data_IF_246953490624
#
_entry.id   IF_246953490624
#
_cell.length_a   1.000
_cell.length_b   1.000
_cell.length_c   1.000
_cell.angle_alpha   90.00
_cell.angle_beta   90.00
_cell.angle_gamma   90.00
#
_symmetry.space_group_name_H-M   'P 1'
#
loop_
_entity.id
_entity.type
_entity.pdbx_description
1 polymer ?
#
# COMPACT_ATOMS: atom_id res chain seq x y z
N UNK A 1 29.06 7.86 12.45
CA UNK A 1 28.79 8.23 11.11
C UNK A 1 27.77 9.59 11.00
N UNK A 2 28.09 10.47 10.33
CA UNK A 2 27.40 11.13 10.31
C UNK A 2 26.40 10.61 9.08
N UNK A 3 25.17 11.35 9.54
CA UNK A 3 23.80 11.05 8.52
C UNK A 3 23.73 11.91 7.71
N UNK A 4 23.97 11.92 6.67
CA UNK A 4 23.96 13.23 5.43
C UNK A 4 22.29 13.13 5.54
N UNK A 5 21.25 13.91 6.20
CA UNK A 5 19.98 14.01 6.04
C UNK A 5 20.08 14.51 4.80
N UNK A 6 19.69 13.72 3.34
CA UNK A 6 19.02 14.16 2.01
C UNK A 6 18.01 15.00 2.47
N UNK A 7 18.02 16.06 2.51
CA UNK A 7 16.64 17.06 2.50
C UNK A 7 15.89 16.18 1.26
N UNK A 8 14.83 15.53 1.57
CA UNK A 8 13.37 14.95 1.45
C UNK A 8 12.71 16.66 1.03
N UNK A 9 12.89 16.79 0.02
CA UNK A 9 12.33 18.17 -0.22
C UNK A 9 10.45 17.87 -0.91
N UNK A 10 9.83 18.85 -0.21
CA UNK A 10 8.27 18.38 -1.10
C UNK A 10 7.79 20.22 -1.20
N UNK A 11 6.70 19.87 -2.24
CA UNK A 11 6.65 21.48 -2.36
C UNK A 11 4.97 21.65 -2.33
N UNK A 12 4.06 22.61 -2.73
CA UNK A 12 2.76 22.34 -3.05
C UNK A 12 2.96 22.04 -4.64
N UNK A 13 1.70 21.14 -4.75
CA UNK A 13 1.62 21.17 -6.71
C UNK A 13 0.10 21.56 -6.74
N UNK A 14 -0.37 21.43 -8.03
CA UNK A 14 -1.72 21.56 -8.47
C UNK A 14 -2.25 20.23 -8.29
N UNK A 15 -3.60 20.46 -8.57
CA UNK A 15 -4.60 19.18 -8.00
C UNK A 15 -4.23 18.49 -9.91
N UNK A 16 -3.87 17.32 -9.79
CA UNK A 16 -4.14 16.15 -11.11
C UNK A 16 -5.52 16.38 -11.91
N UNK A 17 -5.40 16.75 -13.10
CA UNK A 17 -6.86 16.42 -13.99
C UNK A 17 -7.90 15.77 -13.59
N UNK A 18 -9.26 15.66 -13.52
CA UNK A 18 -9.94 14.39 -13.47
C UNK A 18 -10.20 14.17 -12.56
N UNK A 19 -9.49 14.97 -10.78
CA UNK A 19 -10.21 14.24 -9.85
C UNK A 19 -11.79 13.70 -9.67
N UNK A 20 -11.99 12.95 -8.95
CA UNK A 20 -13.26 11.89 -8.38
C UNK A 20 -13.60 13.10 -7.75
N UNK A 21 -15.38 13.39 -7.68
CA UNK A 21 -16.31 14.60 -7.13
C UNK A 21 -16.15 13.93 -5.47
N UNK A 22 -15.88 12.91 -5.66
CA UNK A 22 -15.61 12.43 -3.80
C UNK A 22 -14.04 12.74 -3.34
N UNK A 23 -13.54 13.27 -3.91
CA UNK A 23 -12.15 13.96 -3.65
C UNK A 23 -12.54 15.59 -2.59
N UNK A 24 -13.71 15.87 -2.71
CA UNK A 24 -14.36 17.46 -2.62
C UNK A 24 -13.82 16.94 -0.28
N UNK A 25 -13.33 18.01 0.36
CA UNK A 25 -12.97 17.86 1.28
C UNK A 25 -14.59 17.59 1.97
N UNK A 26 -15.04 17.43 3.38
CA UNK A 26 -15.79 17.15 4.35
C UNK A 26 -15.56 18.58 5.02
N UNK A 27 -16.79 18.98 5.23
CA UNK A 27 -16.51 20.77 6.41
C UNK A 27 -15.77 20.47 7.16
N UNK A 28 -14.99 21.44 7.77
CA UNK A 28 -13.93 21.38 9.06
C UNK A 28 -12.60 20.53 8.62
N UNK A 29 -12.59 19.84 7.25
CA UNK A 29 -11.10 20.11 7.01
C UNK A 29 -10.92 20.31 5.46
N UNK A 30 -9.43 20.19 4.95
CA UNK A 30 -8.94 20.76 3.73
C UNK A 30 -8.27 19.67 3.58
N UNK A 31 -7.79 20.08 1.66
CA UNK A 31 -7.60 19.31 0.65
C UNK A 31 -6.43 20.48 0.47
N UNK A 32 -5.14 19.73 0.34
CA UNK A 32 -3.91 20.26 -0.18
C UNK A 32 -3.16 19.25 -1.04
N UNK A 33 -2.66 19.69 -2.20
CA UNK A 33 -1.47 18.72 -3.42
C UNK A 33 -0.08 18.72 -3.52
N UNK A 34 0.21 17.91 -2.90
CA UNK A 34 2.08 18.03 -3.10
C UNK A 34 3.05 17.52 -3.99
N UNK A 35 4.11 17.95 -4.31
CA UNK A 35 4.87 17.35 -5.06
C UNK A 35 6.27 16.52 -4.26
N UNK A 36 6.47 15.34 -3.71
CA UNK A 36 7.50 14.88 -3.00
C UNK A 36 8.28 14.61 -3.80
N UNK A 37 10.00 14.81 -3.54
CA UNK A 37 11.21 14.08 -4.22
C UNK A 37 11.95 13.17 -3.32
N UNK A 38 11.63 11.97 -4.28
CA UNK A 38 12.37 10.67 -3.07
C UNK A 38 13.65 10.69 -3.22
N UNK A 39 14.54 10.22 -2.28
CA UNK A 39 15.60 10.34 -2.25
C UNK A 39 16.52 10.37 -3.85
N UNK A 40 16.04 8.98 -4.58
CA UNK A 40 16.46 8.65 -5.63
C UNK A 40 15.75 9.70 -7.05
N UNK A 41 15.68 11.16 -6.31
CA UNK A 41 15.14 11.72 -7.95
C UNK A 41 13.50 11.53 -7.90
N UNK A 42 13.07 10.28 -7.74
CA UNK A 42 11.47 10.13 -8.06
C UNK A 42 10.68 10.90 -7.50
N UNK A 43 9.74 11.47 -8.43
CA UNK A 43 8.92 12.22 -7.86
C UNK A 43 7.61 11.83 -7.64
N UNK A 44 6.82 12.02 -6.29
CA UNK A 44 5.73 11.64 -5.65
C UNK A 44 4.86 12.63 -5.75
N UNK A 45 3.71 12.06 -6.30
CA UNK A 45 2.39 12.72 -5.88
C UNK A 45 1.87 12.50 -4.79
N UNK A 46 1.27 13.63 -4.27
CA UNK A 46 0.26 13.50 -2.57
C UNK A 46 -0.65 14.17 -2.92
N UNK A 47 -1.75 13.59 -1.69
CA UNK A 47 -2.93 14.50 -1.57
C UNK A 47 -3.03 14.42 -0.33
N UNK A 48 -2.80 15.45 1.15
CA UNK A 48 -2.99 15.77 2.14
C UNK A 48 -4.33 16.52 2.64
N UNK A 49 -5.24 15.30 3.36
CA UNK A 49 -6.11 15.70 3.92
C UNK A 49 -5.78 16.20 5.65
N UNK A 50 -6.57 17.33 5.81
CA UNK A 50 -6.56 17.54 7.10
C UNK A 50 -7.70 18.45 7.90
N UNK A 51 -7.59 17.91 9.56
CA UNK A 51 -8.35 18.77 10.02
C UNK A 51 -7.96 20.06 9.91
N UNK A 52 -9.19 21.33 9.98
CA UNK A 52 -8.71 22.69 10.42
C UNK A 52 -8.65 23.18 11.66
N UNK A 53 -7.83 23.75 11.78
CA UNK A 53 -7.72 24.80 13.20
C UNK A 53 -7.10 23.73 14.28
N UNK A 54 -6.55 22.83 13.72
CA UNK A 54 -5.59 21.96 14.66
C UNK A 54 -4.44 21.79 14.31
N UNK A 55 -3.33 21.79 15.26
CA UNK A 55 -2.06 22.05 14.89
C UNK A 55 -1.60 20.10 14.24
N UNK A 56 -0.83 19.94 13.55
CA UNK A 56 -0.14 18.96 12.93
C UNK A 56 0.83 18.38 14.06
N UNK A 57 0.87 19.08 15.10
CA UNK A 57 1.58 17.96 16.38
C UNK A 57 0.31 16.99 17.03
N UNK A 58 -0.96 17.34 16.83
CA UNK A 58 -1.57 17.31 18.07
C UNK A 58 -2.50 16.51 16.88
N UNK A 59 -2.44 16.08 16.20
CA UNK A 59 -2.83 14.57 15.26
C UNK A 59 -2.15 13.91 14.87
N UNK A 60 -2.88 12.71 14.26
CA UNK A 60 -2.37 11.56 14.04
C UNK A 60 -2.59 11.48 12.27
N UNK A 61 -1.50 10.97 11.59
CA UNK A 61 -1.65 11.07 10.07
C UNK A 61 -1.54 9.68 9.62
N UNK A 62 -2.46 9.62 8.55
CA UNK A 62 -2.36 8.28 8.08
C UNK A 62 -1.44 8.40 6.59
N UNK A 63 -0.60 7.78 6.77
CA UNK A 63 0.23 7.82 5.09
C UNK A 63 0.10 6.52 4.71
N UNK A 64 -1.04 6.55 3.16
CA UNK A 64 -1.25 5.54 2.72
C UNK A 64 -0.40 5.35 1.02
N UNK A 65 -0.82 3.43 1.00
CA UNK A 65 0.27 3.21 0.14
C UNK A 65 -1.13 2.53 -1.28
N UNK A 66 -1.22 2.87 -1.95
CA UNK A 66 -2.42 2.50 -3.47
C UNK A 66 -1.81 0.91 -3.31
N UNK A 67 -2.99 0.23 -4.20
CA UNK A 67 -2.78 -1.03 -4.60
C UNK A 67 -1.75 -0.64 -6.03
N UNK A 68 -1.72 -2.47 -6.66
CA UNK A 68 -1.04 -2.49 -8.38
C UNK A 68 -1.79 -1.67 -9.36
N UNK A 69 -0.96 -0.61 -10.09
CA UNK A 69 -1.76 0.59 -10.83
C UNK A 69 -2.68 1.37 -10.17
N UNK A 70 -2.67 1.28 -9.16
CA UNK A 70 -3.51 2.69 -8.42
C UNK A 70 -2.61 4.06 -7.74
N UNK A 71 -3.32 4.98 -7.62
CA UNK A 71 -2.83 6.36 -7.26
C UNK A 71 -3.42 7.04 -5.96
N UNK A 72 -2.94 8.20 -5.89
CA UNK A 72 -3.93 8.91 -4.64
C UNK A 72 -5.19 9.08 -4.98
N UNK A 73 -5.73 9.06 -6.03
CA UNK A 73 -7.47 9.36 -6.11
C UNK A 73 -7.96 7.67 -6.09
N UNK A 74 -7.52 6.76 -5.64
CA UNK A 74 -7.70 5.05 -5.83
C UNK A 74 -8.77 4.74 -4.57
N UNK A 75 -9.63 4.35 -4.39
CA UNK A 75 -10.88 3.45 -3.53
C UNK A 75 -9.89 2.52 -3.07
N UNK A 76 -9.77 2.29 -2.11
CA UNK A 76 -10.72 3.18 -0.83
C UNK A 76 -10.17 4.40 0.08
N UNK A 77 -8.66 4.44 -0.50
CA UNK A 77 -7.72 5.49 -0.08
C UNK A 77 -8.55 6.80 0.17
N UNK A 78 -8.39 7.26 -0.89
CA UNK A 78 -9.54 8.63 -0.52
C UNK A 78 -10.20 8.98 -0.03
N UNK A 79 -11.64 8.10 -0.17
CA UNK A 79 -12.87 7.95 0.78
C UNK A 79 -12.67 7.36 1.96
N UNK A 80 -11.53 6.85 2.64
CA UNK A 80 -11.05 6.55 4.10
C UNK A 80 -10.51 8.16 4.33
N UNK A 81 -9.97 8.24 3.88
CA UNK A 81 -8.49 9.88 3.73
C UNK A 81 -9.64 10.84 4.25
N UNK A 82 -10.81 11.23 2.99
CA UNK A 82 -11.91 12.35 3.51
C UNK A 82 -12.70 12.08 4.81
N UNK A 83 -13.13 11.07 4.74
CA UNK A 83 -14.15 10.39 6.31
C UNK A 83 -13.08 10.81 7.15
N UNK A 84 -12.01 10.30 7.48
CA UNK A 84 -10.94 10.32 8.84
C UNK A 84 -10.65 12.05 8.82
N UNK A 85 -10.15 12.58 8.01
CA UNK A 85 -10.42 14.16 8.10
C UNK A 85 -11.28 14.93 9.13
N UNK A 86 -12.71 14.28 8.65
CA UNK A 86 -13.51 15.08 9.63
C UNK A 86 -13.92 14.85 10.69
N UNK A 87 -13.10 13.33 11.13
CA UNK A 87 -12.62 12.99 12.18
C UNK A 87 -11.47 12.82 12.95
N UNK A 88 -10.71 14.02 12.97
CA UNK A 88 -9.79 14.85 13.68
C UNK A 88 -8.29 13.85 13.48
N UNK A 89 -8.22 13.33 12.31
CA UNK A 89 -6.89 12.40 11.65
C UNK A 89 -6.81 13.26 10.30
N UNK A 90 -5.07 13.20 10.55
CA UNK A 90 -4.82 13.55 8.89
C UNK A 90 -4.50 12.37 7.93
N UNK A 91 -4.78 12.67 6.96
CA UNK A 91 -4.45 11.26 6.08
C UNK A 91 -3.47 12.01 4.47
N UNK A 92 -2.18 11.31 4.34
CA UNK A 92 -1.30 11.68 3.28
C UNK A 92 -1.30 10.01 2.37
N UNK A 93 -2.12 10.47 0.96
CA UNK A 93 -2.16 9.59 0.16
C UNK A 93 -1.06 9.36 -1.10
N UNK A 94 -0.42 8.90 -1.29
CA UNK A 94 0.81 9.02 -2.33
C UNK A 94 0.17 8.31 -3.37
N UNK A 95 0.95 8.78 -4.59
CA UNK A 95 1.23 7.81 -6.07
C UNK A 95 2.67 7.32 -6.15
N UNK A 96 2.97 6.15 -5.76
CA UNK A 96 3.94 6.02 -5.49
C UNK A 96 4.73 5.20 -6.60
N UNK A 97 6.00 4.34 -7.27
CA UNK A 97 6.29 4.69 -8.66
C UNK A 97 5.75 3.52 -9.78
N UNK A 98 4.39 2.75 -8.79
CA UNK A 98 4.40 1.94 -9.44
C UNK A 98 2.42 2.36 -10.15
N UNK A 99 2.14 3.59 -9.85
CA UNK A 99 1.17 3.92 -10.14
C UNK A 99 0.32 4.07 -11.64
N UNK A 100 -0.28 4.02 -12.14
CA UNK A 100 -1.31 4.12 -13.32
C UNK A 100 -0.23 3.50 -14.37
N UNK A 101 -0.24 4.24 -15.29
CA UNK A 101 0.26 3.06 -16.73
C UNK A 101 2.17 2.55 -16.19
N UNK A 102 2.36 3.08 -14.68
CA UNK A 102 3.95 2.37 -14.58
C UNK A 102 3.32 1.11 -13.45
N UNK A 103 2.31 0.62 -13.61
CA UNK A 103 2.11 -0.93 -13.21
C UNK A 103 2.81 -2.27 -13.54
N UNK A 104 3.38 -2.74 -12.77
CA UNK A 104 4.04 -3.81 -13.01
C UNK A 104 5.78 -3.50 -13.75
N UNK A 105 6.36 -2.13 -13.55
CA UNK A 105 7.95 -1.76 -14.07
C UNK A 105 8.53 -1.57 -13.07
N UNK A 106 8.12 -1.36 -11.92
CA UNK A 106 8.93 -1.12 -10.02
C UNK A 106 10.02 -2.18 -10.15
N UNK A 107 10.91 -2.04 -9.08
CA UNK A 107 11.34 -2.79 -8.20
C UNK A 107 10.97 -2.67 -6.68
N UNK A 108 10.24 -3.93 -6.32
CA UNK A 108 9.85 -4.28 -5.07
C UNK A 108 10.77 -3.02 -3.64
N UNK A 109 11.85 -3.53 -3.86
CA UNK A 109 12.71 -2.89 -2.66
C UNK A 109 12.56 -1.07 -3.05
N UNK A 110 12.15 -0.86 -4.08
CA UNK A 110 12.19 0.47 -4.80
C UNK A 110 11.28 1.59 -3.67
N UNK A 111 10.50 0.67 -3.47
CA UNK A 111 9.05 1.40 -3.31
C UNK A 111 9.00 1.94 -1.42
N UNK A 112 9.78 1.65 -0.85
CA UNK A 112 10.77 2.09 0.70
C UNK A 112 10.71 3.28 0.27
N UNK A 113 11.70 3.74 -0.76
CA UNK A 113 12.45 5.04 -0.90
C UNK A 113 11.46 6.10 -1.00
N UNK A 114 9.82 5.73 -1.57
CA UNK A 114 8.05 6.66 -1.77
C UNK A 114 7.81 6.74 -0.31
N UNK A 115 7.84 5.66 0.44
CA UNK A 115 7.20 5.54 1.78
C UNK A 115 7.87 6.21 2.42
N UNK A 116 9.61 6.08 2.36
CA UNK A 116 9.96 7.02 3.23
C UNK A 116 9.72 8.45 2.97
N UNK A 117 9.85 8.88 1.96
CA UNK A 117 9.70 10.17 1.26
C UNK A 117 8.18 10.50 1.56
N UNK A 118 7.50 10.15 1.40
CA UNK A 118 6.27 10.40 2.24
C UNK A 118 5.73 10.51 4.14
N UNK A 119 6.99 9.56 4.27
CA UNK A 119 6.64 9.69 6.21
C UNK A 119 7.66 11.21 6.64
N UNK A 120 8.87 11.28 6.23
CA UNK A 120 9.77 11.84 6.23
C UNK A 120 9.02 13.78 5.91
N UNK A 121 7.98 13.43 4.73
CA UNK A 121 7.54 15.06 4.48
C UNK A 121 6.41 15.14 5.75
N UNK A 122 5.52 13.91 6.26
CA UNK A 122 4.82 13.68 7.42
C UNK A 122 5.19 14.37 8.71
N UNK A 123 6.75 14.31 8.76
CA UNK A 123 7.42 14.55 10.14
C UNK A 123 7.75 15.86 9.85
N UNK A 124 8.09 16.48 8.58
CA UNK A 124 8.48 17.69 7.84
C UNK A 124 7.26 18.55 8.16
N UNK A 125 6.16 18.65 7.98
CA UNK A 125 4.61 19.12 8.19
C UNK A 125 4.69 19.05 9.28
N UNK A 126 4.97 18.47 10.74
CA UNK A 126 5.15 18.51 12.38
C UNK A 126 4.50 17.76 12.52
N UNK A 127 3.53 16.38 11.60
CA UNK A 127 3.17 15.59 12.53
C UNK A 127 4.05 14.29 13.17
N UNK A 128 3.40 13.45 14.23
CA UNK A 128 4.42 13.22 15.15
C UNK A 128 4.12 11.61 15.64
N UNK A 129 2.66 11.46 14.85
CA UNK A 129 1.99 9.96 15.43
C UNK A 129 1.66 9.83 13.98
N UNK A 130 2.38 8.84 13.26
CA UNK A 130 1.98 8.59 12.04
C UNK A 130 1.48 6.70 11.56
N UNK A 131 0.39 5.98 11.38
CA UNK A 131 -0.03 5.13 11.15
C UNK A 131 0.10 4.89 9.19
N UNK A 132 0.70 3.73 9.40
CA UNK A 132 1.30 3.40 7.67
C UNK A 132 -0.31 2.48 7.16
N UNK A 133 -0.51 2.98 6.42
CA UNK A 133 -2.42 2.51 6.01
C UNK A 133 -1.37 1.98 3.80
N UNK A 134 -1.72 0.48 4.13
CA UNK A 134 -1.74 -0.20 2.44
C UNK A 134 -3.04 -0.82 1.99
N UNK A 135 -3.14 -0.65 1.09
CA UNK A 135 -4.03 -1.26 0.05
C UNK A 135 -3.83 -2.29 -0.73
N UNK A 136 -4.29 -3.62 -0.69
CA UNK A 136 -3.99 -4.34 -1.94
C UNK A 136 -2.32 -4.28 -1.99
N UNK A 137 -1.41 -4.51 -2.97
CA UNK A 137 -0.06 -4.57 -3.25
C UNK A 137 0.56 -3.60 -2.34
N UNK A 138 -0.22 -2.37 -1.96
CA UNK A 138 0.62 -1.44 -0.81
C UNK A 138 0.38 -2.38 0.52
N UNK A 139 -0.33 -3.11 0.92
CA UNK A 139 -0.14 -4.05 1.82
C UNK A 139 1.01 -4.30 2.03
N UNK A 140 1.63 -5.64 1.76
CA UNK A 140 2.91 -5.93 1.88
C UNK A 140 3.90 -5.19 1.49
N UNK A 141 3.77 -4.25 0.95
CA UNK A 141 5.18 -2.77 0.47
C UNK A 141 5.01 -1.68 1.91
N UNK A 142 3.78 -1.91 2.48
CA UNK A 142 3.30 -0.87 3.85
C UNK A 142 3.99 -2.01 5.01
N UNK A 143 4.05 -3.68 4.90
CA UNK A 143 4.49 -4.49 5.95
C UNK A 143 6.12 -4.86 5.77
N UNK A 144 6.47 -4.44 4.20
CA UNK A 144 7.69 -4.68 4.32
C UNK A 144 8.56 -2.75 5.12
N UNK A 145 7.90 -1.98 4.90
CA UNK A 145 9.02 -0.77 5.32
C UNK A 145 8.88 -1.03 6.64
N UNK A 146 7.48 -1.21 7.48
CA UNK A 146 7.22 -0.54 8.74
C UNK A 146 8.69 -2.05 9.35
N UNK A 147 8.95 -3.30 8.75
CA UNK A 147 9.43 -4.59 9.24
C UNK A 147 10.88 -4.39 8.97
N UNK A 148 11.51 -3.49 8.17
CA UNK A 148 12.57 -3.26 8.10
C UNK A 148 13.25 -1.66 8.48
N UNK A 149 12.49 -0.37 8.79
CA UNK A 149 12.79 0.43 9.14
C UNK A 149 12.25 0.75 10.26
N UNK A 150 13.25 1.00 11.81
CA UNK A 150 12.63 1.35 12.81
C UNK A 150 12.25 2.69 12.71
N UNK A 151 11.00 3.19 12.93
CA UNK A 151 10.78 5.25 13.09
C UNK A 151 9.52 4.80 14.59
N UNK A 152 9.91 5.25 15.47
CA UNK A 152 9.03 5.57 16.41
C UNK A 152 8.56 6.16 16.36
N UNK A 153 8.03 7.21 15.30
CA UNK A 153 7.13 7.89 15.08
C UNK A 153 5.93 7.21 14.30
N UNK A 154 6.11 5.83 13.38
CA UNK A 154 4.90 4.80 13.43
C UNK A 154 4.45 4.80 14.58
N UNK A 155 3.42 4.17 14.76
CA UNK A 155 2.90 3.81 16.07
C UNK A 155 1.76 2.18 15.59
N UNK A 156 0.98 2.41 14.13
CA UNK A 156 0.41 1.18 13.68
C UNK A 156 0.28 0.83 12.35
N UNK A 157 -0.03 -0.02 11.83
CA UNK A 157 -0.45 -0.51 10.74
C UNK A 157 -1.36 -0.93 10.43
N UNK A 158 -2.37 -0.39 9.27
CA UNK A 158 -3.68 -0.79 8.79
C UNK A 158 -3.11 -1.36 7.01
N UNK A 159 -3.72 -2.89 7.02
CA UNK A 159 -3.83 -3.07 6.07
C UNK A 159 -5.46 -3.87 5.12
N UNK A 160 -5.61 -3.20 4.30
CA UNK A 160 -6.88 -3.39 3.93
C UNK A 160 -7.03 -3.93 2.26
N UNK A 161 -7.49 -5.16 2.03
CA UNK A 161 -7.36 -6.07 0.76
C UNK A 161 -6.51 -7.02 0.92
N UNK A 162 -5.80 -7.31 2.24
CA UNK A 162 -4.03 -7.97 2.37
C UNK A 162 -4.31 -8.92 2.11
N UNK A 163 -3.51 -9.66 1.32
CA UNK A 163 -2.94 -10.96 0.57
C UNK A 163 -1.72 -11.61 1.56
N UNK A 164 -1.64 -13.08 1.46
CA UNK A 164 -0.78 -13.76 2.22
C UNK A 164 0.44 -13.32 1.56
N UNK A 165 0.69 -14.19 0.34
CA UNK A 165 2.34 -14.18 -0.27
C UNK A 165 2.13 -14.32 -1.61
N UNK A 166 2.36 -13.30 -2.55
CA UNK A 166 2.15 -12.24 -3.45
C UNK A 166 2.93 -13.67 -4.79
N UNK A 167 4.10 -14.04 -4.69
CA UNK A 167 4.81 -14.92 -5.54
C UNK A 167 3.85 -16.03 -5.46
N UNK A 168 2.99 -16.90 -4.66
CA UNK A 168 2.74 -17.53 -4.77
C UNK A 168 1.51 -17.65 -5.55
N UNK A 169 0.48 -16.44 -5.46
CA UNK A 169 -0.78 -16.27 -5.58
C UNK A 169 -0.34 -15.96 -7.07
N UNK A 170 0.57 -15.18 -7.71
CA UNK A 170 0.77 -15.09 -8.61
C UNK A 170 0.87 -15.99 -9.98
N UNK A 171 2.04 -17.11 -9.22
CA UNK A 171 2.17 -18.48 -10.12
C UNK A 171 0.72 -19.28 -10.00
N UNK A 172 -0.10 -20.01 -9.17
CA UNK A 172 -1.26 -20.40 -8.96
C UNK A 172 -2.79 -20.24 -8.99
N UNK A 173 -2.78 -18.27 -8.99
CA UNK A 173 -4.30 -17.64 -9.25
C UNK A 173 -4.50 -16.81 -10.41
N UNK A 174 -3.45 -15.90 -10.39
CA UNK A 174 -3.12 -15.09 -11.34
C UNK A 174 -2.82 -15.85 -12.59
N UNK A 175 -1.96 -15.80 -12.67
CA UNK A 175 -0.90 -16.37 -14.11
C UNK A 175 -1.87 -17.96 -14.54
N UNK A 176 -2.17 -18.52 -13.87
CA UNK A 176 -2.68 -19.75 -13.80
C UNK A 176 -2.05 -20.73 -15.00
N UNK A 177 -1.12 -20.63 -15.61
CA UNK A 177 -0.53 -21.07 -17.12
C UNK A 177 1.09 -21.38 -16.18
N UNK A 178 1.28 -22.68 -16.11
CA UNK A 178 2.61 -22.89 -15.57
C UNK A 178 3.88 -22.78 -16.81
N UNK A 179 3.19 -22.70 -17.85
CA UNK A 179 4.38 -22.56 -18.92
C UNK A 179 4.39 -21.09 -18.95
N UNK A 180 3.63 -19.94 -19.00
CA UNK A 180 3.61 -19.06 -19.41
C UNK A 180 4.94 -18.50 -17.76
N UNK A 181 4.13 -18.77 -16.88
CA UNK A 181 4.74 -19.06 -15.83
C UNK A 181 6.54 -19.18 -16.18
N UNK A 182 6.71 -19.83 -16.38
CA UNK A 182 7.79 -20.38 -16.33
C UNK A 182 8.96 -19.51 -17.48
N UNK A 183 7.95 -19.30 -18.35
CA UNK A 183 8.79 -18.85 -19.45
C UNK A 183 9.07 -16.99 -19.07
N UNK A 184 8.18 -16.55 -18.32
CA UNK A 184 8.17 -15.04 -17.58
C UNK A 184 9.70 -14.56 -16.33
N UNK A 185 9.83 -16.17 -16.11
CA UNK A 185 10.64 -16.66 -14.94
C UNK A 185 11.81 -16.63 -15.48
N UNK A 186 12.26 -17.21 -16.95
CA UNK A 186 13.22 -17.44 -17.22
C UNK A 186 14.09 -16.12 -17.76
N UNK A 187 12.63 -15.85 -19.09
CA UNK A 187 13.11 -14.39 -19.92
C UNK A 187 13.67 -13.65 -18.93
N UNK A 188 12.92 -13.44 -17.73
CA UNK A 188 13.22 -12.41 -16.51
C UNK A 188 14.89 -12.34 -15.76
N UNK A 189 14.95 -13.65 -15.95
CA UNK A 189 16.47 -13.86 -15.58
C UNK A 189 17.66 -13.85 -16.54
N UNK A 190 17.44 -13.52 -17.64
CA UNK A 190 17.96 -13.81 -18.67
C UNK A 190 18.34 -12.38 -18.84
N UNK A 191 17.14 -11.29 -19.45
CA UNK A 191 17.31 -10.05 -19.08
C UNK A 191 18.16 -9.43 -18.25
N UNK A 192 17.93 -10.34 -16.71
CA UNK A 192 18.59 -9.26 -15.24
C UNK A 192 20.42 -9.42 -15.58
N UNK A 193 20.37 -10.69 -16.49
CA UNK A 193 21.80 -11.27 -16.99
C UNK A 193 22.64 -9.98 -18.28
N UNK A 194 21.67 -9.75 -18.86
CA UNK A 194 21.87 -9.23 -20.04
C UNK A 194 21.80 -7.56 -19.74
N UNK A 195 21.21 -7.12 -18.33
CA UNK A 195 21.60 -5.56 -18.05
C UNK A 195 20.18 -4.93 -18.12
N UNK A 196 19.38 -5.73 -19.09
CA UNK A 196 17.81 -5.35 -19.54
C UNK A 196 16.80 -5.02 -18.90
N UNK A 197 17.08 -5.23 -17.19
CA UNK A 197 16.00 -5.75 -16.35
C UNK A 197 14.95 -4.47 -16.35
N UNK A 198 15.18 -3.55 -16.85
CA UNK A 198 14.12 -1.87 -16.79
C UNK A 198 13.50 -2.30 -18.24
N UNK A 199 13.90 -3.16 -19.25
CA UNK A 199 12.60 -3.37 -20.21
C UNK A 199 12.04 -4.32 -20.04
N UNK A 200 10.66 -3.54 -20.97
CA UNK A 200 8.96 -4.72 -21.01
C UNK A 200 9.76 -5.70 -21.74
N UNK A 201 9.58 -6.66 -21.11
CA UNK A 201 9.44 -8.47 -21.76
C UNK A 201 8.61 -8.74 -22.50
N UNK A 202 8.94 -9.15 -23.80
CA UNK A 202 8.04 -9.39 -24.49
C UNK A 202 6.82 -10.60 -24.75
N UNK A 203 6.67 -11.28 -23.52
CA UNK A 203 5.84 -12.07 -22.79
C UNK A 203 5.04 -11.32 -22.16
N UNK A 204 3.66 -11.16 -22.06
CA UNK A 204 2.75 -10.39 -21.04
C UNK A 204 2.53 -11.12 -19.77
N UNK A 205 2.27 -10.15 -18.68
CA UNK A 205 1.76 -11.38 -17.92
C UNK A 205 0.51 -11.39 -17.96
N UNK A 206 -0.18 -12.54 -17.34
CA UNK A 206 -1.83 -12.90 -17.45
C UNK A 206 -2.03 -12.13 -16.28
N UNK A 207 -3.30 -10.95 -16.00
CA UNK A 207 -4.00 -11.04 -14.34
C UNK A 207 -5.18 -11.57 -14.21
N UNK A 208 -5.63 -11.49 -13.33
CA UNK A 208 -7.04 -12.08 -12.99
C UNK A 208 -8.30 -11.45 -13.87
N UNK A 209 -8.90 -12.35 -14.51
CA UNK A 209 -10.02 -12.08 -15.67
C UNK A 209 -9.53 -12.14 -17.39
N UNK A 210 -8.03 -12.60 -17.43
CA UNK A 210 -7.09 -13.29 -18.75
C UNK A 210 -6.79 -11.99 -18.94
N UNK A 211 -6.91 -10.36 -18.19
CA UNK A 211 -6.31 -9.45 -18.93
C UNK A 211 -4.51 -9.57 -19.30
N UNK A 212 -4.10 -8.99 -20.10
CA UNK A 212 -2.70 -9.35 -20.50
C UNK A 212 -1.90 -8.07 -19.91
N UNK A 213 -0.92 -7.97 -19.13
CA UNK A 213 -0.51 -6.58 -19.01
C UNK A 213 1.40 -6.47 -19.20
N UNK A 214 1.98 -5.59 -19.79
CA UNK A 214 3.09 -5.33 -19.29
C UNK A 214 3.96 -5.98 -18.58
N UNK A 215 4.96 -6.37 -18.47
CA UNK A 215 5.49 -6.51 -17.10
C UNK A 215 7.53 -6.79 -17.28
N UNK A 216 8.10 -5.95 -16.44
CA UNK A 216 9.59 -5.96 -16.97
C UNK A 216 9.96 -7.01 -15.67
N UNK A 217 11.62 -7.22 -15.96
CA UNK A 217 11.91 -8.75 -15.39
C UNK A 217 11.99 -8.22 -14.26
N UNK A 218 12.73 -6.99 -13.51
CA UNK A 218 12.99 -6.75 -12.27
C UNK A 218 11.21 -6.87 -11.74
N UNK A 219 10.73 -6.28 -12.02
CA UNK A 219 9.16 -6.39 -11.75
C UNK A 219 8.36 -7.80 -11.18
N UNK A 220 8.74 -9.06 -12.57
CA UNK A 220 8.61 -10.34 -11.95
C UNK A 220 9.23 -11.01 -10.74
N UNK A 221 10.45 -10.70 -10.87
CA UNK A 221 11.78 -11.23 -9.96
C UNK A 221 11.63 -10.85 -8.92
N UNK A 222 10.91 -9.34 -8.41
CA UNK A 222 10.84 -8.73 -7.16
C UNK A 222 9.55 -9.04 -6.65
N UNK A 223 8.63 -9.47 -7.28
CA UNK A 223 7.04 -9.34 -6.90
C UNK A 223 6.39 -10.90 -7.06
N UNK A 224 6.42 -11.62 -7.76
CA UNK A 224 6.09 -12.44 -8.81
C UNK A 224 6.74 -14.11 -8.46
N UNK A 225 8.08 -13.66 -8.76
CA UNK A 225 8.50 -15.02 -8.81
C UNK A 225 9.36 -15.92 -7.35
N UNK A 226 8.62 -17.40 -7.06
CA UNK A 226 8.22 -17.89 -6.26
C UNK A 226 9.45 -18.04 -5.67
N UNK A 227 10.68 -17.81 -6.45
CA UNK A 227 12.08 -18.08 -5.91
C UNK A 227 12.95 -16.67 -5.52
N UNK A 228 12.62 -15.91 -5.82
CA UNK A 228 13.17 -14.17 -5.68
C UNK A 228 12.15 -13.39 -4.94
N UNK A 229 11.40 -13.45 -5.09
CA UNK A 229 10.09 -12.43 -4.55
C UNK A 229 10.47 -11.58 -3.17
N UNK A 230 10.55 -10.79 -2.52
CA UNK A 230 10.16 -10.31 -1.49
C UNK A 230 9.08 -10.09 -1.47
N UNK A 231 7.58 -10.18 -1.90
CA UNK A 231 6.87 -9.43 -1.93
C UNK A 231 6.13 -10.51 -1.11
N UNK A 232 6.18 -11.04 0.30
CA UNK A 232 5.58 -12.23 0.81
C UNK A 232 5.20 -11.60 1.97
N UNK A 233 3.75 -11.39 2.81
CA UNK A 233 3.44 -10.97 4.17
C UNK A 233 3.64 -11.73 4.89
N UNK A 234 3.37 -13.30 4.82
CA UNK A 234 3.42 -14.16 5.65
C UNK A 234 5.19 -13.76 6.13
N UNK A 235 6.13 -13.36 5.35
CA UNK A 235 7.72 -13.08 6.38
C UNK A 235 7.57 -11.58 6.83
N UNK A 236 7.18 -10.62 6.46
CA UNK A 236 7.11 -9.57 6.87
C UNK A 236 6.03 -9.24 8.09
N UNK A 237 5.29 -9.54 8.13
CA UNK A 237 4.42 -9.06 9.35
C UNK A 237 4.81 -9.49 10.71
N UNK A 238 5.56 -10.80 10.91
CA UNK A 238 5.97 -11.12 12.02
C UNK A 238 7.25 -10.42 12.60
N UNK A 239 8.12 -9.84 11.80
CA UNK A 239 8.92 -8.39 12.25
C UNK A 239 8.40 -7.31 12.51
N UNK A 240 7.04 -6.70 11.95
CA UNK A 240 6.54 -5.41 12.78
C UNK A 240 6.22 -5.77 14.43
N UNK A 241 6.94 -4.44 14.73
CA UNK A 241 6.62 -4.20 16.13
C UNK A 241 5.56 -3.11 16.63
N UNK A 242 4.54 -3.49 15.87
CA UNK A 242 3.08 -2.15 15.86
C UNK A 242 1.99 -3.43 15.95
N UNK A 243 1.19 -2.61 16.70
CA UNK A 243 -0.50 -3.35 16.29
C UNK A 243 -0.19 -3.22 15.00
N UNK A 244 -1.05 -4.07 14.59
CA UNK A 244 -1.28 -4.10 12.93
C UNK A 244 -3.24 -4.59 12.85
N UNK A 245 -3.74 -3.54 12.30
CA UNK A 245 -5.17 -4.12 11.67
C UNK A 245 -5.60 -4.44 10.20
N UNK A 246 -6.28 -5.45 9.80
CA UNK A 246 -6.57 -6.30 8.82
C UNK A 246 -7.97 -6.33 8.50
N UNK A 247 -8.45 -5.64 7.08
CA UNK A 247 -9.69 -5.48 6.88
C UNK A 247 -9.77 -6.02 5.69
N UNK A 248 -11.20 -6.98 5.75
CA UNK A 248 -11.18 -7.34 4.37
C UNK A 248 -13.11 -7.34 3.79
N UNK A 249 -13.31 -7.03 2.79
CA UNK A 249 -14.54 -7.27 2.25
C UNK A 249 -15.19 -8.69 2.29
N UNK A 250 -16.11 -9.27 2.73
CA UNK A 250 -16.71 -10.73 2.36
C UNK A 250 -16.55 -10.57 0.57
N UNK A 251 -17.12 -9.51 -0.04
CA UNK A 251 -17.19 -9.56 -1.33
C UNK A 251 -15.93 -9.32 -2.34
N UNK A 252 -14.98 -9.61 -1.34
CA UNK A 252 -13.73 -9.52 -1.79
C UNK A 252 -13.11 -10.64 -3.33
N UNK A 253 -13.37 -9.94 -4.32
CA UNK A 253 -13.11 -11.56 -5.32
C UNK A 253 -11.52 -11.46 -5.36
N UNK A 254 -10.83 -10.82 -5.32
CA UNK A 254 -9.03 -10.41 -5.77
C UNK A 254 -8.69 -11.32 -3.83
N UNK A 255 -8.69 -11.14 -2.84
CA UNK A 255 -7.90 -11.94 -1.89
C UNK A 255 -8.65 -12.52 -1.33
N UNK A 256 -7.94 -14.03 -1.22
CA UNK A 256 -9.19 -15.29 -1.18
C UNK A 256 -9.20 -15.20 0.46
N UNK A 257 -10.87 -16.06 0.43
CA UNK A 257 -10.57 -15.97 1.60
C UNK A 257 -9.92 -16.53 3.16
N UNK A 258 -9.24 -17.22 2.67
CA UNK A 258 -7.98 -17.90 3.83
C UNK A 258 -6.46 -17.15 3.91
N UNK A 259 -6.23 -15.57 2.86
CA UNK A 259 -5.40 -15.50 3.22
C UNK A 259 -5.89 -14.49 4.06
N UNK A 260 -5.90 -13.54 4.26
CA UNK A 260 -5.62 -12.93 5.85
C UNK A 260 -5.39 -13.87 7.01
N UNK A 261 -5.99 -14.77 6.96
CA UNK A 261 -5.91 -16.21 8.03
C UNK A 261 -4.54 -16.32 8.16
N UNK A 262 -3.33 -16.39 6.82
CA UNK A 262 -2.73 -17.05 6.83
C UNK A 262 -1.34 -15.77 7.40
N UNK A 263 -1.73 -14.06 7.48
CA UNK A 263 -0.95 -13.13 7.74
C UNK A 263 -1.31 -13.40 9.42
N UNK A 264 -2.33 -13.51 10.12
CA UNK A 264 -2.67 -13.74 11.61
C UNK A 264 -2.47 -15.06 12.06
N UNK A 265 -2.14 -15.96 11.44
CA UNK A 265 -1.19 -17.11 11.66
C UNK A 265 0.44 -16.95 11.97
N UNK A 266 0.87 -16.41 10.82
CA UNK A 266 2.24 -15.75 10.70
C UNK A 266 2.78 -14.25 11.59
N UNK A 267 1.61 -13.54 12.29
CA UNK A 267 1.74 -12.83 13.01
C UNK A 267 1.40 -13.30 14.70
N UNK A 268 1.17 -14.21 14.93
CA UNK A 268 0.68 -15.41 15.93
C UNK A 268 1.75 -16.07 15.83
N UNK A 269 2.68 -16.67 15.17
CA UNK A 269 3.82 -17.67 15.18
C UNK A 269 4.90 -17.52 16.84
N UNK A 270 5.69 -18.50 16.86
CA UNK A 270 6.43 -18.52 17.78
C UNK A 270 8.03 -17.38 17.58
N UNK A 271 8.18 -16.53 17.93
CA UNK A 271 9.19 -15.61 17.55
C UNK A 271 8.39 -14.35 16.60
N UNK A 272 7.66 -14.26 16.75
CA UNK A 272 6.63 -13.24 16.03
C UNK A 272 7.04 -11.79 17.07
N UNK A 273 7.26 -10.77 16.44
CA UNK A 273 7.34 -9.12 17.00
C UNK A 273 6.11 -8.93 17.07
N UNK A 274 4.99 -8.76 16.46
CA UNK A 274 3.76 -8.12 16.53
C UNK A 274 2.99 -8.03 18.37
N UNK A 275 2.58 -6.79 18.42
CA UNK A 275 2.42 -6.81 20.00
C UNK A 275 0.35 -7.33 19.78
N UNK A 276 0.02 -6.87 18.81
CA UNK A 276 -1.27 -7.28 18.39
C UNK A 276 -1.51 -7.18 16.68
N UNK A 277 -2.58 -7.71 16.60
CA UNK A 277 -3.09 -7.57 15.48
C UNK A 277 -4.58 -8.37 15.62
N UNK A 278 -5.62 -7.69 14.68
CA UNK A 278 -7.08 -7.47 14.64
C UNK A 278 -7.16 -7.84 13.07
N UNK A 279 -8.19 -8.85 12.86
CA UNK A 279 -8.68 -9.06 11.95
C UNK A 279 -10.35 -8.17 11.64
N UNK A 280 -11.13 -7.57 11.13
CA UNK A 280 -12.47 -7.23 10.76
C UNK A 280 -12.49 -7.65 9.09
N UNK A 281 -13.32 -8.74 9.09
CA UNK A 281 -14.66 -8.96 8.19
C UNK A 281 -15.61 -8.21 7.84
N UNK A 282 -15.58 -6.96 6.99
CA UNK A 282 -17.11 -6.39 6.89
C UNK A 282 -18.01 -7.22 5.53
N UNK A 283 -19.67 -7.59 6.52
CA UNK A 283 -20.25 -8.05 6.05
C UNK A 283 -20.79 -7.90 4.07
N UNK A 284 -20.81 -8.50 3.40
CA UNK A 284 -20.89 -8.01 2.23
C UNK A 284 -22.30 -9.08 1.34
N UNK A 285 -23.32 -8.85 1.36
CA UNK A 285 -23.60 -10.07 0.31
C UNK A 285 -24.06 -9.96 -0.95
N UNK A 286 -22.84 -8.72 -1.43
CA UNK A 286 -22.98 -9.30 -2.68
C UNK A 286 -22.10 -10.36 -3.53
N UNK A 287 -22.14 -10.60 -4.83
CA UNK A 287 -20.90 -12.00 -4.85
C UNK A 287 -19.51 -11.17 -5.13
N UNK A 288 -18.83 -11.86 -5.16
CA UNK A 288 -17.25 -11.56 -4.77
C UNK A 288 -16.81 -10.97 -6.39
N UNK A 289 -16.43 -9.69 -6.32
CA UNK A 289 -15.48 -8.75 -6.92
C UNK A 289 -14.73 -8.13 -7.10
N UNK A 290 -14.44 -7.45 -7.91
CA UNK A 290 -13.51 -5.94 -8.12
C UNK A 290 -13.93 -4.76 -6.70
N UNK A 291 -14.92 -4.59 -7.13
CA UNK A 291 -15.66 -3.58 -6.29
C UNK A 291 -15.59 -4.40 -4.92
N UNK A 292 -16.04 -5.43 -4.22
CA UNK A 292 -15.52 -5.79 -3.09
C UNK A 292 -14.40 -5.90 -2.81
N UNK A 293 -12.91 -6.00 -3.85
CA UNK A 293 -11.81 -5.71 -3.41
C UNK A 293 -11.20 -4.00 -3.20
N UNK A 294 -11.84 -3.19 -3.63
CA UNK A 294 -11.79 -1.64 -3.33
C UNK A 294 -13.13 -1.37 -2.60
N UNK A 295 -13.20 -2.59 -1.74
CA UNK A 295 -15.02 -1.67 -0.96
C UNK A 295 -15.95 -0.42 -0.98
N UNK A 296 -15.92 -0.63 -2.39
CA UNK A 296 -17.29 0.06 -3.15
C UNK A 296 -18.06 0.60 -2.31
N UNK A 297 -19.07 -0.67 -2.38
CA UNK A 297 -19.95 -0.17 -1.16
C UNK A 297 -19.97 -0.56 0.27
N UNK A 298 -18.89 -0.55 0.84
CA UNK A 298 -18.74 -0.80 1.81
C UNK A 298 -17.55 0.51 2.93
N UNK A 299 -17.68 1.67 2.07
CA UNK A 299 -16.41 2.43 2.31
C UNK A 299 -16.53 3.14 3.82
N UNK A 300 -18.27 3.62 4.02
CA UNK A 300 -18.59 3.61 5.16
C UNK A 300 -18.00 2.68 6.28
N UNK A 301 -18.94 1.35 6.48
CA UNK A 301 -17.96 0.26 7.42
C UNK A 301 -16.71 0.42 7.54
N UNK A 302 -15.74 0.25 6.28
CA UNK A 302 -14.36 0.17 6.53
C UNK A 302 -14.00 1.33 6.97
N UNK A 303 -14.41 2.93 7.04
CA UNK A 303 -14.06 3.90 7.53
C UNK A 303 -14.43 3.77 9.18
N UNK A 304 -15.52 3.30 9.17
CA UNK A 304 -16.08 3.18 11.12
C UNK A 304 -15.18 2.03 11.50
N UNK A 305 -14.64 0.93 10.99
CA UNK A 305 -13.82 0.23 11.66
C UNK A 305 -12.27 0.44 11.85
N UNK A 306 -11.99 0.79 10.89
CA UNK A 306 -10.70 1.99 11.14
C UNK A 306 -10.59 2.66 11.95
N UNK A 307 -11.72 3.69 12.22
CA UNK A 307 -11.82 4.89 13.00
C UNK A 307 -11.56 4.39 14.49
N UNK A 308 -12.39 3.31 14.43
CA UNK A 308 -12.79 2.33 16.05
C UNK A 308 -11.55 2.01 16.30
N UNK A 309 -10.84 1.23 15.47
CA UNK A 309 -9.36 0.88 16.14
C UNK A 309 -8.68 1.43 16.66
N UNK A 310 -8.49 2.63 15.71
CA UNK A 310 -7.41 3.95 16.18
C UNK A 310 -8.09 4.41 17.34
N UNK A 311 -9.22 4.49 17.34
CA UNK A 311 -9.81 5.09 18.80
C UNK A 311 -9.37 4.38 20.03
N UNK A 312 -9.39 2.85 19.92
CA UNK A 312 -8.73 1.72 20.82
C UNK A 312 -7.69 1.64 20.95
N UNK A 313 -6.84 2.08 20.13
CA UNK A 313 -5.55 2.41 20.46
C UNK A 313 -4.63 3.54 20.90
N UNK A 314 -5.96 4.73 21.42
CA UNK A 314 -5.59 6.02 21.46
C UNK A 314 -4.62 6.68 20.49
N UNK A 315 -4.91 6.52 18.94
CA UNK A 315 -4.40 6.87 18.53
C UNK A 315 -4.79 7.99 17.89
#
# INVERSE_FOLDING_TARGET
MAQIAASIEYEAARPPDGLPDDMEPLPGASLRFLSIKAIDGFKIQAALWQPEGIPPTDITIIVQVHGSGGNLTSLPLRVIARALSARGYAALSISARQHDEHVNTDNFFDVRRDIEAAVVTAKALGFRSIILQGHSLGTVQAAFYVASDWDPTIKAVVLTGAFGKLPWKSRHILIQDEERYRALAFASREALKAGTAAEVLPIKMRWLGGVETPVTPRHFLTYRDEQASAADGTYWIPRIVRPILIVRDEADGIVLPFEPYMLLSAAQAEGSLVPSIRYVLLPNQRPSSREGHIFADNTEALTDAVATWLGEQRL
#
